data_IF_187464502008
#
_entry.id   IF_187464502008
#
_cell.length_a   1.000
_cell.length_b   1.000
_cell.length_c   1.000
_cell.angle_alpha   90.00
_cell.angle_beta   90.00
_cell.angle_gamma   90.00
#
_symmetry.space_group_name_H-M   'P 1'
#
loop_
_entity.id
_entity.type
_entity.pdbx_description
1 polymer ?
#
# COMPACT_ATOMS: atom_id res chain seq x y z
N UNK A 1 -7.19 21.43 65.07
CA UNK A 1 -8.12 20.48 64.39
C UNK A 1 -8.42 20.73 63.26
N UNK A 2 -9.15 22.12 63.28
CA UNK A 2 -9.83 22.76 62.40
C UNK A 2 -9.34 22.88 60.68
N UNK A 3 -7.58 23.06 60.82
CA UNK A 3 -7.04 23.27 59.75
C UNK A 3 -6.83 21.83 58.91
N UNK A 4 -6.94 20.92 58.99
CA UNK A 4 -7.01 19.69 58.14
C UNK A 4 -8.51 19.48 57.53
N UNK A 5 -9.56 20.03 58.19
CA UNK A 5 -10.28 20.01 57.71
C UNK A 5 -10.85 20.30 56.39
N UNK A 6 -10.67 21.82 56.24
CA UNK A 6 -10.59 22.83 55.59
C UNK A 6 -9.55 22.49 53.90
N UNK A 7 -8.34 21.91 54.49
CA UNK A 7 -7.89 21.27 53.17
C UNK A 7 -8.08 20.19 52.51
N UNK A 8 -8.80 18.90 53.11
CA UNK A 8 -9.38 18.15 52.56
C UNK A 8 -10.47 18.70 51.64
N UNK A 9 -10.92 19.49 52.49
CA UNK A 9 -12.53 20.05 51.56
C UNK A 9 -12.07 20.13 50.06
N UNK A 10 -11.11 21.59 50.11
CA UNK A 10 -10.71 22.62 49.46
C UNK A 10 -10.18 20.86 48.16
N UNK A 11 -9.20 20.16 48.81
CA UNK A 11 -8.57 19.19 47.49
C UNK A 11 -9.80 18.08 47.32
N UNK A 12 -10.51 17.65 47.69
CA UNK A 12 -11.82 17.07 47.53
C UNK A 12 -12.95 17.99 45.94
N UNK A 13 -13.04 19.40 46.10
CA UNK A 13 -13.38 19.93 45.66
C UNK A 13 -12.51 20.21 43.94
N UNK A 14 -11.33 20.77 44.28
CA UNK A 14 -10.41 20.52 43.52
C UNK A 14 -10.55 19.49 42.67
N UNK A 15 -10.52 17.86 43.28
CA UNK A 15 -10.79 16.97 42.20
C UNK A 15 -11.65 16.65 41.61
N UNK A 16 -13.04 17.04 41.55
CA UNK A 16 -14.41 17.16 41.58
C UNK A 16 -14.53 17.82 40.10
N UNK A 17 -13.64 19.04 40.49
CA UNK A 17 -13.75 20.37 39.41
C UNK A 17 -12.90 19.93 38.33
N UNK A 18 -11.86 19.29 38.58
CA UNK A 18 -10.89 18.59 37.63
C UNK A 18 -11.80 17.65 36.54
N UNK A 19 -12.34 16.34 37.44
CA UNK A 19 -13.32 15.27 36.93
C UNK A 19 -14.19 15.99 35.93
N UNK A 20 -15.22 17.13 36.22
CA UNK A 20 -16.19 17.67 35.77
C UNK A 20 -15.22 18.14 34.60
N UNK A 21 -14.90 19.01 34.61
CA UNK A 21 -13.70 19.62 33.42
C UNK A 21 -13.16 18.86 32.09
N UNK A 22 -12.85 17.31 32.83
CA UNK A 22 -12.40 16.06 31.74
C UNK A 22 -13.70 15.46 30.91
N UNK A 23 -14.57 15.62 31.82
CA UNK A 23 -15.37 14.83 31.37
C UNK A 23 -16.31 16.06 30.25
N UNK A 24 -16.43 17.22 30.61
CA UNK A 24 -16.92 18.00 29.53
C UNK A 24 -16.14 18.52 28.33
N UNK A 25 -14.88 18.31 28.62
CA UNK A 25 -13.88 18.42 27.02
C UNK A 25 -14.32 16.80 26.06
N UNK A 26 -14.24 15.76 26.87
CA UNK A 26 -14.24 14.67 26.58
C UNK A 26 -15.80 14.03 25.51
N UNK A 27 -16.63 15.08 26.48
CA UNK A 27 -17.99 15.01 25.68
C UNK A 27 -18.13 16.22 24.37
N UNK A 28 -17.80 17.07 25.03
CA UNK A 28 -17.45 18.32 23.59
C UNK A 28 -16.29 17.81 22.40
N UNK A 29 -15.81 17.05 22.49
CA UNK A 29 -14.76 16.15 21.42
C UNK A 29 -15.86 15.29 20.99
N UNK A 30 -16.44 14.17 21.66
CA UNK A 30 -17.24 13.51 20.85
C UNK A 30 -18.49 13.57 20.22
N UNK A 31 -18.93 15.20 20.23
CA UNK A 31 -20.31 15.50 19.62
C UNK A 31 -19.15 16.76 18.51
N UNK A 32 -17.86 17.38 18.60
CA UNK A 32 -17.37 17.96 17.50
C UNK A 32 -17.53 16.81 16.26
N UNK A 33 -16.65 15.36 16.87
CA UNK A 33 -15.90 14.71 15.52
C UNK A 33 -17.08 14.04 15.20
N UNK A 34 -18.63 13.67 15.62
CA UNK A 34 -19.60 13.05 15.26
C UNK A 34 -20.29 14.24 14.21
N UNK A 35 -20.47 15.36 14.48
CA UNK A 35 -20.98 16.73 13.32
C UNK A 35 -19.63 16.61 12.74
N UNK A 36 -18.43 16.62 12.84
CA UNK A 36 -17.62 16.42 11.38
C UNK A 36 -17.77 15.39 10.43
N UNK A 37 -18.27 13.80 11.34
CA UNK A 37 -18.27 13.28 10.29
C UNK A 37 -19.86 13.14 9.90
N UNK A 38 -20.57 13.36 10.42
CA UNK A 38 -21.93 13.74 9.44
C UNK A 38 -21.53 15.01 8.39
N UNK A 39 -21.15 15.86 8.77
CA UNK A 39 -20.93 16.65 7.28
C UNK A 39 -20.11 16.07 6.34
N UNK A 40 -19.26 15.53 6.58
CA UNK A 40 -18.77 14.46 5.81
C UNK A 40 -19.12 13.51 4.80
N UNK A 41 -20.37 13.24 5.73
CA UNK A 41 -20.94 12.49 4.91
C UNK A 41 -22.33 13.06 3.72
N UNK A 42 -22.66 14.48 4.49
CA UNK A 42 -23.75 15.36 3.60
C UNK A 42 -22.63 16.24 2.62
N UNK A 43 -21.67 16.19 2.23
CA UNK A 43 -21.01 16.76 1.06
C UNK A 43 -21.53 16.25 -0.18
N UNK A 44 -22.17 17.27 -0.76
CA UNK A 44 -22.35 17.22 -2.34
C UNK A 44 -21.79 16.24 -3.20
N UNK A 45 -22.92 15.49 -3.67
CA UNK A 45 -21.63 13.87 -4.92
C UNK A 45 -20.93 14.24 -5.64
N UNK A 46 -19.88 14.32 -5.85
CA UNK A 46 -18.64 14.79 -6.92
C UNK A 46 -18.76 13.70 -8.40
N UNK A 47 -18.16 14.12 -8.99
CA UNK A 47 -18.03 12.91 -10.27
C UNK A 47 -17.05 11.68 -10.11
N UNK A 48 -16.10 12.23 -9.00
CA UNK A 48 -15.15 11.09 -8.51
C UNK A 48 -16.05 10.19 -7.27
N UNK A 49 -17.00 10.90 -6.72
CA UNK A 49 -18.16 9.84 -6.12
C UNK A 49 -18.30 8.79 -6.34
N UNK A 50 -18.93 9.24 -7.79
CA UNK A 50 -19.26 8.21 -8.81
C UNK A 50 -18.81 6.93 -9.26
N UNK A 51 -17.18 7.84 -10.00
CA UNK A 51 -16.31 7.22 -10.19
C UNK A 51 -15.91 5.86 -9.25
N UNK A 52 -15.70 5.88 -8.00
CA UNK A 52 -15.61 5.35 -6.97
C UNK A 52 -16.97 4.19 -6.58
N UNK A 53 -17.98 4.55 -6.68
CA UNK A 53 -19.02 3.86 -6.42
C UNK A 53 -19.42 2.59 -7.41
N UNK A 54 -18.89 3.18 -8.69
CA UNK A 54 -19.15 2.58 -10.09
C UNK A 54 -18.01 0.97 -9.60
N UNK A 55 -16.82 1.47 -9.69
CA UNK A 55 -15.29 0.56 -9.53
C UNK A 55 -15.99 -0.06 -7.90
N UNK A 56 -16.18 0.03 -6.89
CA UNK A 56 -16.53 -0.67 -5.89
C UNK A 56 -18.18 -0.89 -5.53
N UNK A 57 -18.83 -0.88 -6.64
CA UNK A 57 -20.46 -1.33 -6.43
C UNK A 57 -20.63 -2.98 -6.01
N UNK A 58 -21.57 -3.28 -5.41
CA UNK A 58 -22.09 -4.45 -4.21
C UNK A 58 -22.25 -5.54 -4.99
N UNK A 59 -22.39 -5.35 -6.45
CA UNK A 59 -22.50 -6.46 -7.33
C UNK A 59 -21.64 -7.16 -7.94
N UNK A 60 -20.57 -6.45 -8.05
CA UNK A 60 -19.31 -6.78 -8.98
C UNK A 60 -18.94 -8.36 -8.30
N UNK A 61 -18.30 -9.19 -8.85
CA UNK A 61 -18.05 -10.64 -8.59
C UNK A 61 -16.46 -10.37 -7.34
N UNK A 62 -15.39 -9.25 -7.77
CA UNK A 62 -14.71 -8.99 -7.46
C UNK A 62 -13.70 -7.66 -8.20
N UNK A 63 -12.88 -7.53 -7.71
CA UNK A 63 -11.98 -6.19 -8.18
C UNK A 63 -11.86 -6.03 -10.31
N UNK A 64 -12.74 -5.17 -10.67
CA UNK A 64 -12.39 -4.62 -12.11
C UNK A 64 -10.95 -4.29 -12.26
N UNK A 65 -10.12 -4.50 -12.58
CA UNK A 65 -8.95 -4.57 -13.32
C UNK A 65 -8.95 -3.36 -14.24
N UNK A 66 -9.32 -3.58 -14.74
CA UNK A 66 -9.88 -2.62 -16.34
C UNK A 66 -10.16 -1.57 -15.74
N UNK A 67 -11.37 -1.33 -14.57
CA UNK A 67 -12.20 -0.09 -14.27
C UNK A 67 -11.00 0.40 -13.46
N UNK A 68 -10.17 -0.18 -12.16
CA UNK A 68 -9.33 0.40 -11.55
C UNK A 68 -8.11 0.99 -12.14
N UNK A 69 -7.41 0.08 -13.32
CA UNK A 69 -6.47 0.58 -13.88
C UNK A 69 -6.73 2.28 -14.61
N UNK A 70 -8.14 2.28 -15.28
CA UNK A 70 -8.11 3.43 -16.27
C UNK A 70 -9.09 4.61 -14.95
N UNK A 71 -8.90 4.05 -13.94
CA UNK A 71 -8.77 5.32 -12.88
C UNK A 71 -7.58 5.67 -12.53
N UNK A 72 -6.39 4.92 -12.34
CA UNK A 72 -5.27 5.14 -12.47
C UNK A 72 -4.25 6.14 -13.37
N UNK A 73 -5.00 6.18 -14.29
CA UNK A 73 -4.89 6.68 -15.96
C UNK A 73 -5.56 8.09 -15.55
N UNK A 74 -6.72 8.23 -15.32
CA UNK A 74 -7.13 9.18 -14.83
C UNK A 74 -6.60 10.16 -14.07
N UNK A 75 -6.01 10.14 -12.94
CA UNK A 75 -5.30 10.52 -11.60
C UNK A 75 -4.31 10.93 -12.45
N UNK A 76 -3.85 10.51 -13.36
CA UNK A 76 -1.87 10.49 -13.70
C UNK A 76 -2.14 11.30 -15.08
N UNK A 77 -3.16 11.48 -15.67
CA UNK A 77 -3.24 12.23 -16.57
C UNK A 77 -4.44 13.91 -15.90
N UNK A 78 -4.24 14.19 -14.29
CA UNK A 78 -4.75 14.63 -13.62
C UNK A 78 -6.06 14.97 -14.66
N UNK A 79 -7.03 14.27 -15.45
CA UNK A 79 -8.56 14.67 -15.57
C UNK A 79 -9.14 13.84 -14.55
N UNK A 80 -9.04 13.37 -13.25
CA UNK A 80 -9.89 13.43 -11.66
C UNK A 80 -9.11 13.51 -11.05
N UNK A 81 -9.39 14.84 -9.92
CA UNK A 81 -8.81 15.03 -8.29
C UNK A 81 -8.26 14.06 -8.10
N UNK A 82 -7.21 13.50 -7.53
CA UNK A 82 -7.22 12.05 -6.88
C UNK A 82 -7.56 12.43 -5.10
N UNK A 83 -7.42 13.34 -4.52
CA UNK A 83 -8.04 13.75 -3.28
C UNK A 83 -9.40 13.11 -3.00
N UNK A 84 -10.30 14.28 -4.26
CA UNK A 84 -11.66 13.59 -4.19
C UNK A 84 -11.82 11.93 -3.86
N UNK A 85 -10.95 11.31 -4.99
CA UNK A 85 -11.25 9.75 -5.26
C UNK A 85 -10.50 9.61 -3.73
N UNK A 86 -9.88 9.79 -3.39
CA UNK A 86 -9.65 9.41 -2.44
C UNK A 86 -10.40 9.37 -1.31
N UNK A 87 -11.11 10.60 -0.98
CA UNK A 87 -12.22 11.24 0.20
C UNK A 87 -13.83 10.07 -0.51
N UNK A 88 -13.52 9.81 -1.74
CA UNK A 88 -14.69 8.68 -2.07
C UNK A 88 -14.66 7.42 -1.57
N UNK A 89 -13.60 7.10 -1.66
CA UNK A 89 -12.83 5.39 -1.55
C UNK A 89 -12.51 5.19 0.45
N UNK A 90 -12.84 6.34 0.88
CA UNK A 90 -12.75 6.50 2.80
C UNK A 90 -14.47 6.65 2.77
N UNK A 91 -15.05 7.39 2.31
CA UNK A 91 -16.82 6.66 2.34
C UNK A 91 -17.18 5.37 2.04
N UNK A 92 -16.89 5.09 1.14
CA UNK A 92 -16.81 3.40 1.18
C UNK A 92 -16.35 2.51 1.83
N UNK A 93 -15.09 2.68 1.91
CA UNK A 93 -14.60 1.88 3.83
C UNK A 93 -15.53 1.86 5.23
N UNK A 94 -16.02 3.45 5.09
CA UNK A 94 -17.01 3.28 6.30
C UNK A 94 -18.39 2.88 6.19
N UNK A 95 -18.74 2.37 4.89
CA UNK A 95 -19.81 1.79 4.93
C UNK A 95 -19.34 0.54 5.40
N UNK A 96 -20.87 -0.30 6.06
CA UNK A 96 -20.94 -1.41 6.59
C UNK A 96 -21.03 -2.74 5.50
N UNK A 97 -20.78 -2.50 4.34
CA UNK A 97 -21.57 -3.75 3.32
C UNK A 97 -19.98 -4.11 2.47
N UNK A 98 -19.49 -5.30 3.31
CA UNK A 98 -18.29 -6.31 3.30
C UNK A 98 -17.69 -6.12 1.52
N UNK A 99 -19.02 -6.33 0.81
CA UNK A 99 -18.05 -6.51 -0.48
C UNK A 99 -17.67 -4.98 -0.86
N UNK A 100 -18.70 -4.14 -0.89
CA UNK A 100 -17.77 -2.80 -1.04
C UNK A 100 -17.02 -1.95 -0.39
N UNK A 101 -16.98 -2.45 1.14
CA UNK A 101 -15.41 -2.56 1.76
C UNK A 101 -13.94 -2.65 1.47
N UNK A 102 -14.13 -4.41 0.73
CA UNK A 102 -13.24 -5.03 0.46
C UNK A 102 -12.92 -4.65 -0.95
N UNK A 103 -13.53 -3.89 -1.69
CA UNK A 103 -13.23 -3.51 -3.14
C UNK A 103 -12.48 -1.70 -2.84
N UNK A 104 -13.41 -1.24 -1.93
CA UNK A 104 -12.62 -0.06 -2.03
C UNK A 104 -11.21 -0.12 -1.50
N UNK A 105 -10.86 -0.97 -0.62
CA UNK A 105 -9.49 -1.32 -0.40
C UNK A 105 -8.25 -2.06 -1.22
N UNK A 106 -9.38 -2.78 -2.12
CA UNK A 106 -8.68 -2.81 -3.71
C UNK A 106 -8.31 -2.11 -4.59
N UNK A 107 -9.00 -1.07 -4.52
CA UNK A 107 -9.08 0.34 -5.41
C UNK A 107 -8.04 0.89 -4.80
N UNK A 108 -7.82 1.40 -3.21
CA UNK A 108 -6.82 2.22 -2.61
C UNK A 108 -5.54 1.22 -3.38
N UNK A 109 -5.59 0.13 -2.70
CA UNK A 109 -4.16 -0.54 -2.95
C UNK A 109 -3.51 -0.42 -4.46
N UNK A 110 -4.59 -0.39 -5.19
CA UNK A 110 -4.06 -0.30 -6.99
C UNK A 110 -3.88 1.23 -7.25
N UNK A 111 -4.28 2.46 -6.91
CA UNK A 111 -4.05 3.68 -6.73
C UNK A 111 -2.35 4.19 -5.98
N UNK A 112 -2.33 3.89 -4.72
CA UNK A 112 -1.40 4.08 -4.15
C UNK A 112 0.21 3.37 -4.67
N UNK A 113 -0.54 2.09 -6.07
CA UNK A 113 1.26 1.57 -6.37
C UNK A 113 0.54 2.22 -7.82
N UNK A 114 0.25 2.76 -7.95
CA UNK A 114 0.27 3.49 -10.02
C UNK A 114 0.11 5.12 -9.91
N UNK A 115 -0.06 5.90 -8.16
CA UNK A 115 0.27 7.37 -8.52
C UNK A 115 1.07 7.67 -7.67
N UNK A 116 1.92 8.39 -7.91
CA UNK A 116 3.42 9.15 -7.43
C UNK A 116 2.71 9.39 -5.75
N UNK A 117 1.55 10.75 -5.87
CA UNK A 117 0.87 11.51 -4.69
C UNK A 117 0.10 10.68 -3.58
N UNK A 118 -0.12 9.49 -3.84
CA UNK A 118 -1.44 9.02 -3.69
C UNK A 118 -0.82 8.56 -1.69
N UNK A 119 -0.09 8.30 -1.42
CA UNK A 119 0.28 7.97 -0.47
C UNK A 119 0.45 9.19 1.13
N UNK A 120 0.81 10.33 0.82
CA UNK A 120 0.44 11.96 1.02
C UNK A 120 -0.76 12.01 0.65
N UNK A 121 -1.58 11.92 -0.09
CA UNK A 121 -3.41 12.09 0.25
C UNK A 121 -3.75 10.98 1.33
N UNK A 122 -3.64 10.02 0.98
CA UNK A 122 -4.16 8.78 1.93
C UNK A 122 -4.11 9.37 3.54
N UNK A 123 -2.76 9.87 3.77
CA UNK A 123 -2.24 9.91 5.17
C UNK A 123 -2.98 11.47 5.49
N UNK A 124 -2.80 12.68 4.55
CA UNK A 124 -4.12 14.05 4.50
C UNK A 124 -5.23 13.40 5.01
N UNK A 125 -5.91 12.67 4.22
CA UNK A 125 -7.60 12.35 4.72
C UNK A 125 -7.45 11.13 5.63
N UNK A 126 -6.25 11.14 6.01
CA UNK A 126 -6.89 10.35 7.73
C UNK A 126 -7.25 8.78 7.19
N UNK A 127 -6.87 7.85 6.20
CA UNK A 127 -7.46 6.62 5.40
C UNK A 127 -7.43 5.64 6.51
N UNK A 128 -5.70 6.16 7.19
CA UNK A 128 -5.36 4.70 8.31
C UNK A 128 -6.20 4.89 9.37
N UNK A 129 -7.09 6.00 10.06
CA UNK A 129 -7.55 6.42 10.85
C UNK A 129 -9.07 5.06 10.94
N UNK A 130 -9.92 5.55 9.46
CA UNK A 130 -10.47 4.28 9.34
C UNK A 130 -10.52 3.27 9.31
N UNK A 131 -9.08 2.47 8.90
CA UNK A 131 -8.61 1.29 8.33
C UNK A 131 -8.51 0.48 9.61
N UNK A 132 -8.11 1.57 10.75
CA UNK A 132 -7.91 1.14 11.76
C UNK A 132 -9.14 0.63 12.94
N UNK A 133 -10.29 1.66 12.80
CA UNK A 133 -11.82 1.23 13.33
C UNK A 133 -12.33 0.13 12.86
N UNK A 134 -12.19 0.26 11.20
CA UNK A 134 -12.54 -1.17 10.45
C UNK A 134 -11.97 -2.58 11.42
N UNK A 135 -10.58 -2.32 11.77
CA UNK A 135 -10.32 -3.71 12.20
C UNK A 135 -10.55 -4.00 13.69
N UNK A 136 -10.42 -2.60 14.51
CA UNK A 136 -11.22 -2.59 15.75
C UNK A 136 -12.64 -3.18 15.69
N UNK A 137 -13.40 -2.86 14.72
CA UNK A 137 -14.51 -3.05 14.75
C UNK A 137 -15.00 -4.74 14.83
N UNK A 138 -15.28 -5.61 15.75
CA UNK A 138 -16.30 -7.09 15.65
C UNK A 138 -16.48 -7.85 15.08
N UNK A 139 -17.57 -6.78 14.00
CA UNK A 139 -18.71 -7.08 13.48
C UNK A 139 -17.82 -7.25 11.73
N UNK A 140 -16.74 -6.54 11.62
CA UNK A 140 -15.87 -6.44 10.10
C UNK A 140 -15.71 -7.86 9.83
N UNK A 141 -15.90 -8.27 8.41
CA UNK A 141 -15.36 -9.31 7.90
C UNK A 141 -14.32 -10.23 8.08
N UNK A 142 -13.43 -10.79 8.16
CA UNK A 142 -12.57 -11.58 8.35
C UNK A 142 -11.42 -10.87 7.10
N UNK A 143 -11.91 -11.64 5.83
CA UNK A 143 -11.34 -10.67 5.16
C UNK A 143 -10.73 -9.64 4.47
N UNK A 144 -11.79 -8.82 4.82
CA UNK A 144 -11.55 -7.06 5.11
C UNK A 144 -10.57 -6.98 6.22
N UNK A 145 -10.53 -7.40 7.08
CA UNK A 145 -9.91 -6.90 8.12
C UNK A 145 -8.32 -7.52 7.77
N UNK A 146 -8.61 -8.82 7.51
CA UNK A 146 -7.19 -9.21 6.89
C UNK A 146 -6.67 -8.18 5.73
N UNK A 147 -7.29 -8.06 4.87
CA UNK A 147 -6.92 -7.00 3.71
C UNK A 147 -6.54 -5.70 4.34
N UNK A 148 -6.71 -4.80 5.12
CA UNK A 148 -6.39 -3.29 5.71
C UNK A 148 -5.20 -3.49 6.19
N UNK A 149 -5.22 -4.93 7.24
CA UNK A 149 -3.79 -5.47 8.18
C UNK A 149 -2.49 -5.96 7.24
N UNK A 150 -3.22 -6.60 5.94
CA UNK A 150 -2.20 -6.68 4.78
C UNK A 150 -1.53 -5.25 4.12
N UNK A 151 -2.44 -4.19 4.11
CA UNK A 151 -2.14 -2.77 3.31
C UNK A 151 -1.19 -1.97 4.48
N UNK A 152 -1.80 -2.00 5.42
CA UNK A 152 -0.32 -1.31 7.07
C UNK A 152 0.87 -1.89 7.26
N UNK A 153 0.76 -3.25 6.56
CA UNK A 153 1.91 -4.26 7.13
C UNK A 153 3.36 -3.33 6.72
N UNK A 154 2.31 -3.56 5.19
CA UNK A 154 3.08 -3.45 3.35
C UNK A 154 3.51 -1.84 3.71
N UNK A 155 2.80 -0.81 4.24
CA UNK A 155 3.10 0.26 4.11
C UNK A 155 3.89 0.99 5.06
N UNK A 156 3.54 0.48 6.45
CA UNK A 156 4.41 -0.01 7.95
C UNK A 156 5.84 -0.46 7.64
N UNK A 157 5.98 -1.37 6.82
CA UNK A 157 7.16 -1.99 6.72
C UNK A 157 8.19 -1.42 5.43
N UNK A 158 7.47 -0.73 4.61
CA UNK A 158 7.99 0.51 3.04
C UNK A 158 9.56 1.18 3.27
N UNK A 159 9.71 1.19 4.72
CA UNK A 159 11.10 1.75 5.50
C UNK A 159 11.21 2.66 5.05
N UNK A 160 12.22 2.78 3.95
CA UNK A 160 12.88 4.29 3.39
C UNK A 160 11.70 5.01 2.34
N UNK A 161 11.39 4.09 1.86
CA UNK A 161 9.72 4.90 0.72
C UNK A 161 10.07 5.78 1.24
N UNK A 162 8.59 5.50 2.54
CA UNK A 162 7.67 6.13 2.90
C UNK A 162 8.03 6.74 4.63
N UNK A 163 9.47 7.11 5.06
CA UNK A 163 10.18 7.48 5.91
C UNK A 163 9.73 9.29 5.82
N UNK A 164 9.16 9.74 4.90
CA UNK A 164 8.99 10.97 4.98
C UNK A 164 7.05 11.04 5.64
N UNK A 165 6.77 10.10 5.41
CA UNK A 165 5.15 10.10 5.70
C UNK A 165 5.30 8.89 7.01
N UNK A 166 5.60 9.51 8.25
CA UNK A 166 5.73 8.58 9.34
C UNK A 166 4.44 8.09 10.12
N UNK A 167 3.44 8.37 9.36
CA UNK A 167 2.28 7.93 10.01
C UNK A 167 2.10 6.45 9.92
N UNK A 168 2.73 5.94 8.59
CA UNK A 168 2.11 4.65 8.40
C UNK A 168 3.17 3.80 9.26
N UNK A 169 4.70 3.61 9.58
CA UNK A 169 5.03 3.10 10.45
C UNK A 169 4.89 3.37 11.62
N UNK A 170 4.23 4.74 11.89
CA UNK A 170 3.53 4.63 13.65
C UNK A 170 2.19 3.58 13.99
N UNK A 171 1.37 3.98 12.56
CA UNK A 171 0.34 3.05 12.84
C UNK A 171 0.68 1.58 12.62
N UNK A 172 1.63 1.28 12.02
CA UNK A 172 1.90 -0.58 12.01
C UNK A 172 1.90 -0.70 13.55
N UNK A 173 3.38 0.02 14.14
CA UNK A 173 3.50 -0.58 14.89
C UNK A 173 3.27 0.19 16.30
N UNK A 174 2.05 0.69 16.52
CA UNK A 174 0.61 0.68 17.50
C UNK A 174 0.07 -0.29 17.64
N UNK A 175 -0.57 -0.69 16.48
CA UNK A 175 -1.35 -2.24 16.51
C UNK A 175 -0.98 -3.42 16.68
N UNK A 176 0.83 -3.36 16.37
CA UNK A 176 2.15 -4.27 17.01
C UNK A 176 1.92 -4.03 18.42
N UNK A 177 1.46 -2.92 19.07
CA UNK A 177 1.91 -3.22 20.25
C UNK A 177 0.87 -3.61 21.07
N UNK A 178 -0.20 -3.15 20.42
CA UNK A 178 -1.33 -3.51 21.05
C UNK A 178 -1.81 -5.23 20.98
N UNK A 179 -1.28 -5.79 19.84
CA UNK A 179 -1.21 -7.19 20.14
C UNK A 179 -1.58 -7.68 19.01
N UNK A 180 -2.11 -7.20 17.99
CA UNK A 180 -2.54 -7.40 17.02
C UNK A 180 -1.48 -8.31 16.05
N UNK A 181 -2.44 -9.35 15.59
CA UNK A 181 -1.55 -10.14 15.01
C UNK A 181 -1.74 -9.66 13.34
N UNK A 182 -0.55 -9.50 12.57
CA UNK A 182 -0.90 -9.45 11.31
C UNK A 182 -0.52 -10.30 10.45
N UNK A 183 -1.47 -11.02 9.47
CA UNK A 183 -1.43 -11.88 8.58
C UNK A 183 -0.09 -12.86 7.71
N UNK A 184 0.98 -11.86 8.16
CA UNK A 184 2.09 -11.89 7.52
C UNK A 184 2.43 -11.85 5.84
N UNK A 185 3.81 -11.89 5.58
CA UNK A 185 3.58 -12.45 3.85
C UNK A 185 4.38 -13.70 5.01
N UNK A 186 3.17 -15.16 4.55
CA UNK A 186 3.65 -16.00 4.30
C UNK A 186 4.49 -16.01 3.05
N UNK A 187 5.99 -16.63 3.09
CA UNK A 187 6.45 -17.58 2.44
C UNK A 187 5.70 -18.22 1.76
N UNK A 188 4.68 -18.72 2.17
CA UNK A 188 3.75 -19.93 1.74
C UNK A 188 2.75 -19.37 1.00
N UNK A 189 2.73 -18.52 0.97
CA UNK A 189 1.67 -17.83 -0.35
C UNK A 189 2.47 -17.72 -1.84
N UNK A 190 4.21 -17.63 -1.40
CA UNK A 190 4.59 -17.96 -2.44
C UNK A 190 3.88 -19.63 -3.13
N UNK A 191 2.67 -19.28 -3.57
CA UNK A 191 2.29 -20.88 -4.36
C UNK A 191 3.95 -21.66 -4.70
N UNK A 192 3.18 -23.27 -4.52
CA UNK A 192 4.25 -23.78 -4.52
C UNK A 192 4.17 -24.14 -6.18
N UNK A 193 5.69 -24.02 -6.81
CA UNK A 193 5.94 -23.53 -8.25
C UNK A 193 5.47 -25.44 -8.58
N UNK A 194 4.25 -25.41 -8.39
CA UNK A 194 3.53 -26.85 -8.86
C UNK A 194 3.86 -26.80 -10.92
N UNK A 195 5.12 -26.51 -11.69
CA UNK A 195 4.96 -26.86 -12.34
C UNK A 195 5.00 -28.33 -12.94
N UNK A 196 4.28 -29.05 -13.56
CA UNK A 196 4.56 -30.39 -13.32
C UNK A 196 5.60 -30.58 -14.32
N UNK A 197 6.49 -31.55 -14.07
CA UNK A 197 7.53 -32.47 -15.18
C UNK A 197 7.24 -32.13 -16.48
N UNK A 198 7.90 -31.10 -17.53
CA UNK A 198 7.19 -31.17 -19.01
C UNK A 198 7.16 -32.78 -19.11
N UNK A 199 5.76 -33.09 -20.03
CA UNK A 199 5.49 -34.01 -20.64
C UNK A 199 5.95 -34.35 -22.02
N UNK A 200 6.40 -33.62 -22.20
CA UNK A 200 7.36 -34.06 -23.55
C UNK A 200 8.89 -34.27 -23.49
N UNK A 201 8.90 -35.40 -23.96
CA UNK A 201 10.68 -35.64 -24.00
C UNK A 201 11.32 -34.39 -25.04
N UNK A 202 12.46 -34.27 -25.01
CA UNK A 202 13.29 -33.44 -25.16
C UNK A 202 13.60 -33.59 -26.78
N UNK A 203 13.60 -34.65 -27.04
CA UNK A 203 13.33 -35.53 -28.70
C UNK A 203 12.02 -35.12 -29.37
N UNK A 204 11.27 -35.21 -28.50
CA UNK A 204 9.68 -34.63 -29.76
C UNK A 204 9.62 -33.28 -30.29
N UNK A 205 10.42 -32.02 -29.25
CA UNK A 205 10.41 -30.53 -29.74
C UNK A 205 11.08 -30.71 -30.68
N UNK A 206 12.09 -31.42 -30.98
CA UNK A 206 13.34 -31.52 -32.08
C UNK A 206 12.59 -31.49 -33.34
N UNK A 207 12.05 -32.60 -33.02
CA UNK A 207 11.23 -33.37 -34.43
C UNK A 207 9.97 -32.18 -35.57
N UNK A 208 9.36 -31.51 -34.26
CA UNK A 208 8.19 -30.33 -34.22
C UNK A 208 8.75 -29.21 -35.06
N UNK A 209 9.69 -29.00 -34.16
CA UNK A 209 10.22 -27.84 -35.17
C UNK A 209 11.04 -27.41 -36.16
N UNK A 210 11.29 -28.74 -36.97
CA UNK A 210 11.62 -28.98 -38.16
C UNK A 210 10.43 -28.77 -39.60
N UNK A 211 9.38 -28.59 -38.78
CA UNK A 211 8.59 -29.20 -39.77
C UNK A 211 7.76 -27.40 -39.86
N UNK A 212 7.51 -27.21 -38.92
CA UNK A 212 6.96 -25.10 -38.93
C UNK A 212 7.63 -23.79 -39.09
N UNK A 213 8.65 -24.08 -39.35
CA UNK A 213 9.63 -23.13 -39.99
C UNK A 213 10.14 -22.91 -41.27
N UNK A 214 9.29 -23.44 -41.86
CA UNK A 214 9.17 -22.67 -43.29
C UNK A 214 8.42 -21.62 -43.94
N UNK A 215 7.70 -21.09 -43.45
CA UNK A 215 7.01 -20.13 -43.65
C UNK A 215 7.06 -18.46 -43.55
N UNK A 216 7.78 -18.06 -42.23
CA UNK A 216 8.57 -16.76 -42.37
C UNK A 216 9.67 -16.34 -41.02
N UNK A 217 10.25 -15.29 -41.64
CA UNK A 217 11.20 -14.54 -41.22
C UNK A 217 12.76 -15.20 -41.26
N UNK A 218 13.37 -14.52 -41.87
CA UNK A 218 14.96 -14.98 -41.99
C UNK A 218 15.73 -14.68 -40.90
N UNK A 219 16.14 -15.74 -40.01
CA UNK A 219 17.30 -15.30 -38.67
C UNK A 219 18.66 -16.17 -39.74
N UNK A 220 19.46 -15.15 -39.24
CA UNK A 220 20.47 -15.34 -39.66
C UNK A 220 21.41 -16.45 -38.72
N UNK A 221 21.75 -17.84 -38.79
CA UNK A 221 22.09 -18.62 -38.40
C UNK A 221 24.06 -18.34 -38.12
N UNK A 222 23.73 -17.77 -36.98
CA UNK A 222 25.62 -17.38 -36.74
C UNK A 222 26.09 -18.92 -36.69
N UNK A 223 27.18 -18.88 -36.64
CA UNK A 223 28.06 -20.14 -37.27
C UNK A 223 28.66 -20.03 -35.44
N UNK A 224 29.43 -21.61 -35.33
CA UNK A 224 30.36 -22.08 -34.16
C UNK A 224 31.32 -20.41 -33.52
N UNK A 225 32.52 -19.68 -34.73
CA UNK A 225 33.28 -19.42 -34.45
C UNK A 225 32.82 -18.12 -34.43
N UNK A 226 31.55 -17.42 -34.83
CA UNK A 226 30.97 -16.07 -35.05
C UNK A 226 30.20 -15.86 -33.53
N UNK A 227 29.35 -17.40 -32.80
CA UNK A 227 28.75 -17.00 -31.61
C UNK A 227 29.94 -17.26 -30.37
N UNK A 228 31.24 -17.88 -30.56
CA UNK A 228 32.46 -17.64 -30.14
C UNK A 228 33.14 -16.29 -29.98
N UNK A 229 33.43 -15.71 -30.83
CA UNK A 229 33.33 -14.30 -31.22
C UNK A 229 32.75 -13.24 -30.33
N UNK A 230 31.72 -13.36 -30.29
CA UNK A 230 30.31 -12.74 -29.46
C UNK A 230 30.71 -12.83 -28.05
N UNK A 231 30.98 -13.98 -27.64
CA UNK A 231 31.33 -14.50 -25.94
C UNK A 231 32.64 -13.59 -25.68
N UNK A 232 33.74 -13.73 -26.32
CA UNK A 232 34.90 -13.38 -26.33
C UNK A 232 35.00 -11.77 -25.94
N UNK A 233 33.97 -11.20 -27.37
CA UNK A 233 33.91 -9.96 -26.81
C UNK A 233 32.90 -9.38 -26.13
N UNK A 234 32.34 -9.97 -25.10
CA UNK A 234 31.12 -9.66 -24.04
C UNK A 234 32.26 -9.92 -22.98
N UNK A 235 33.03 -10.76 -22.53
CA UNK A 235 34.05 -11.24 -21.74
C UNK A 235 34.95 -10.01 -21.45
N UNK A 236 35.59 -9.40 -22.88
CA UNK A 236 36.31 -8.24 -22.70
C UNK A 236 35.90 -7.28 -22.39
N UNK A 237 34.48 -7.01 -22.97
CA UNK A 237 33.70 -5.65 -22.38
C UNK A 237 33.04 -5.68 -20.68
N UNK A 238 32.65 -6.68 -20.06
CA UNK A 238 33.22 -6.80 -18.68
C UNK A 238 34.47 -6.63 -17.89
N UNK A 239 35.48 -7.20 -18.49
CA UNK A 239 36.24 -6.90 -17.81
C UNK A 239 37.55 -5.28 -18.19
N UNK A 240 37.24 -4.68 -19.10
CA UNK A 240 37.25 -3.17 -19.12
C UNK A 240 36.32 -2.34 -18.24
N UNK A 241 34.95 -2.55 -18.54
CA UNK A 241 34.38 -2.41 -17.16
C UNK A 241 34.44 -2.15 -15.87
N UNK A 242 34.91 -3.42 -15.33
CA UNK A 242 34.90 -3.93 -14.23
C UNK A 242 36.35 -2.91 -14.06
N UNK A 243 37.08 -2.80 -14.63
CA UNK A 243 38.58 -2.08 -14.17
C UNK A 243 38.22 -0.29 -14.49
N UNK A 244 37.58 0.09 -15.11
CA UNK A 244 36.90 1.12 -14.80
C UNK A 244 36.38 1.55 -13.87
N UNK A 245 35.31 0.85 -13.54
CA UNK A 245 34.50 0.74 -12.56
C UNK A 245 35.15 0.71 -10.61
N UNK A 246 36.40 0.12 -11.09
CA UNK A 246 37.34 -0.37 -10.03
C UNK A 246 38.55 1.33 -9.79
N UNK A 247 38.52 1.61 -10.85
CA UNK A 247 39.54 2.61 -11.06
C UNK A 247 39.11 4.18 -10.57
N UNK A 248 37.85 3.97 -10.00
CA UNK A 248 37.84 5.57 -9.35
C UNK A 248 38.41 6.81 -8.45
N UNK A 249 39.00 7.88 -9.18
CA UNK A 249 39.57 8.18 -8.02
C UNK A 249 39.07 8.92 -7.04
N UNK A 250 38.73 8.06 -5.54
CA UNK A 250 38.41 9.10 -5.12
C UNK A 250 39.03 8.23 -3.51
N UNK A 251 40.00 7.56 -3.54
CA UNK A 251 40.67 7.49 -2.29
C UNK A 251 42.03 8.35 -1.92
N UNK A 252 42.52 9.54 -2.87
CA UNK A 252 43.56 9.69 -2.80
C UNK A 252 43.13 11.41 -1.95
N UNK A 253 42.00 11.72 -2.79
CA UNK A 253 41.67 13.24 -1.80
C UNK A 253 41.58 13.33 -0.39
N UNK A 254 41.46 12.05 0.68
CA UNK A 254 41.56 12.31 1.72
C UNK A 254 43.29 12.05 2.60
N UNK A 255 43.87 11.28 1.59
CA UNK A 255 45.86 11.48 2.26
C UNK A 255 46.07 12.64 2.19
N UNK A 256 46.48 13.87 1.44
CA UNK A 256 46.51 15.17 1.68
C UNK A 256 46.15 15.71 2.50
N UNK A 257 45.36 16.11 3.45
CA UNK A 257 44.96 17.10 4.13
C UNK A 257 45.16 16.64 5.29
N UNK A 258 46.23 16.24 5.67
CA UNK A 258 46.75 15.85 6.86
C UNK A 258 48.33 16.42 6.90
#
# INVERSE_FOLDING_TARGET
MSDNLMEKVNALGERLKITGSEVGKQMQAGMSSMSFKMKELFQAQTPADKIVEDATAENLEGPDWAANLEICDLINTEKVNSVDLIRGIKKRIMLKEARVQFLALFLLETIVKNCEKAFSEVAAERILDEMVRLIDDPQTVVNNRNKALTLIEAWGESGDELRYLPVYEQTYKSLKSRGIRFPGRDNESLAPIFTPPRSVAEAEVAANFSQQIFEDVHVHTYTAEETKEAFDVARNSMELLSTVLSSSPQQDALQRSG
#
